data_IF_016055524543
#
_entry.id   IF_016055524543
#
_cell.length_a   1.000
_cell.length_b   1.000
_cell.length_c   1.000
_cell.angle_alpha   90.00
_cell.angle_beta   90.00
_cell.angle_gamma   90.00
#
_symmetry.space_group_name_H-M   'P 1'
#
loop_
_entity.id
_entity.type
_entity.pdbx_description
1 polymer ?
#
# COMPACT_ATOMS: atom_id res chain seq x y z
N UNK A 1 -23.28 65.64 35.45
CA UNK A 1 -22.25 64.33 35.71
C UNK A 1 -20.79 64.91 34.70
N UNK A 2 -19.74 65.15 35.58
CA UNK A 2 -18.68 65.55 35.07
C UNK A 2 -17.75 65.49 34.31
N UNK A 3 -17.17 65.97 32.94
CA UNK A 3 -16.02 65.35 32.45
C UNK A 3 -15.20 64.60 32.72
N UNK A 4 -15.25 64.73 33.83
CA UNK A 4 -14.13 63.78 34.92
C UNK A 4 -14.28 61.86 34.80
N UNK A 5 -15.77 61.75 35.27
CA UNK A 5 -16.78 60.73 35.39
C UNK A 5 -16.56 60.10 33.70
N UNK A 6 -17.03 60.73 33.15
CA UNK A 6 -17.14 60.62 31.26
C UNK A 6 -15.69 59.80 31.02
N UNK A 7 -14.52 60.66 31.23
CA UNK A 7 -13.13 59.95 30.66
C UNK A 7 -13.00 59.01 31.55
N UNK A 8 -13.19 58.71 32.85
CA UNK A 8 -13.22 57.05 33.24
C UNK A 8 -13.52 55.91 32.76
N UNK A 9 -15.45 56.15 32.66
CA UNK A 9 -15.82 55.21 32.24
C UNK A 9 -15.34 54.82 31.30
N UNK A 10 -15.15 55.91 29.93
CA UNK A 10 -14.66 55.40 28.50
C UNK A 10 -13.25 54.88 28.75
N UNK A 11 -12.11 55.09 29.98
CA UNK A 11 -10.92 54.76 29.65
C UNK A 11 -11.38 53.08 30.37
N UNK A 12 -12.54 52.71 31.44
CA UNK A 12 -12.51 51.56 31.85
C UNK A 12 -12.75 50.62 30.80
N UNK A 13 -13.68 50.97 30.40
CA UNK A 13 -14.58 50.10 28.80
C UNK A 13 -13.22 49.65 28.05
N UNK A 14 -12.61 50.26 27.31
CA UNK A 14 -11.30 50.27 26.76
C UNK A 14 -10.56 49.33 27.02
N UNK A 15 -10.15 49.59 28.13
CA UNK A 15 -9.26 49.10 29.39
C UNK A 15 -9.70 47.28 28.97
N UNK A 16 -11.28 46.85 29.17
CA UNK A 16 -11.78 45.57 29.58
C UNK A 16 -12.25 45.24 28.00
N UNK A 17 -12.15 46.16 27.30
CA UNK A 17 -12.36 45.52 25.83
C UNK A 17 -10.73 44.92 25.36
N UNK A 18 -9.50 45.45 25.94
CA UNK A 18 -8.37 45.27 25.10
C UNK A 18 -7.51 43.79 26.00
N UNK A 19 -8.25 43.81 27.46
CA UNK A 19 -7.84 42.79 28.34
C UNK A 19 -8.99 41.22 27.79
N UNK A 20 -10.00 41.42 27.27
CA UNK A 20 -10.89 40.80 26.73
C UNK A 20 -10.29 39.99 25.51
N UNK A 21 -9.67 40.73 24.43
CA UNK A 21 -9.24 40.33 23.47
C UNK A 21 -7.57 39.53 23.58
N UNK A 22 -7.17 40.34 24.51
CA UNK A 22 -5.72 39.60 24.71
C UNK A 22 -5.90 38.41 25.52
N UNK A 23 -6.79 37.93 26.58
CA UNK A 23 -7.82 36.65 26.82
C UNK A 23 -7.77 35.93 25.64
N UNK A 24 -8.86 36.60 24.59
CA UNK A 24 -9.40 35.34 23.75
C UNK A 24 -7.92 34.97 22.81
N UNK A 25 -7.14 35.99 22.26
CA UNK A 25 -6.51 35.58 21.23
C UNK A 25 -5.36 34.24 22.50
N UNK A 26 -5.21 34.22 23.58
CA UNK A 26 -4.08 33.10 24.41
C UNK A 26 -4.94 31.95 24.39
N UNK A 27 -6.38 31.80 24.18
CA UNK A 27 -7.49 30.69 24.82
C UNK A 27 -7.00 29.68 23.15
N UNK A 28 -6.85 30.57 22.24
CA UNK A 28 -6.94 30.15 20.61
C UNK A 28 -5.77 29.18 20.04
N UNK A 29 -4.71 30.18 20.91
CA UNK A 29 -3.64 29.16 20.91
C UNK A 29 -3.42 27.69 20.97
N UNK A 30 -3.77 27.48 22.11
CA UNK A 30 -3.71 26.22 23.01
C UNK A 30 -4.34 24.71 22.34
N UNK A 31 -5.35 24.97 20.72
CA UNK A 31 -6.30 24.37 20.46
C UNK A 31 -5.44 23.68 19.20
N UNK A 32 -4.56 24.39 18.67
CA UNK A 32 -3.61 24.21 17.32
C UNK A 32 -2.89 23.24 17.45
N UNK A 33 -2.29 23.17 18.47
CA UNK A 33 -0.91 22.04 18.64
C UNK A 33 -1.66 20.14 19.18
N UNK A 34 -2.08 19.93 18.25
CA UNK A 34 -2.90 18.71 18.63
C UNK A 34 -2.79 17.70 17.34
N UNK A 35 -3.09 18.52 16.20
CA UNK A 35 -3.20 17.50 15.15
C UNK A 35 -2.45 18.33 13.75
N UNK A 36 -1.01 18.32 14.21
CA UNK A 36 -0.22 18.50 13.04
C UNK A 36 0.96 17.38 12.79
N UNK A 37 0.32 15.68 12.19
CA UNK A 37 1.66 14.75 12.28
C UNK A 37 3.03 15.65 11.79
N UNK A 38 4.59 15.20 12.88
CA UNK A 38 5.43 16.16 12.82
C UNK A 38 5.85 15.74 11.76
N UNK A 39 6.42 16.83 10.48
CA UNK A 39 6.75 16.98 9.24
C UNK A 39 8.52 16.29 9.70
N UNK A 40 8.01 15.12 8.77
CA UNK A 40 9.76 14.32 8.60
C UNK A 40 10.76 15.01 8.89
N UNK A 41 11.60 15.52 10.31
CA UNK A 41 12.64 15.91 10.01
C UNK A 41 13.98 14.88 9.16
N UNK A 42 14.42 15.13 8.38
CA UNK A 42 15.29 13.80 7.88
C UNK A 42 15.64 13.00 8.67
N UNK A 43 15.26 11.90 8.80
CA UNK A 43 15.40 10.38 9.58
C UNK A 43 15.80 8.97 8.59
N UNK A 44 16.88 8.78 8.88
CA UNK A 44 17.46 8.05 8.34
C UNK A 44 16.35 6.83 7.93
N UNK A 45 16.09 6.00 6.79
CA UNK A 45 15.39 4.89 6.12
C UNK A 45 15.22 4.30 7.34
N UNK A 46 14.24 3.93 7.88
CA UNK A 46 13.88 2.54 9.17
C UNK A 46 14.56 1.38 8.82
N UNK A 47 14.73 0.84 9.75
CA UNK A 47 15.66 -0.33 9.18
C UNK A 47 15.81 -1.82 10.03
N UNK A 48 15.64 -3.10 9.48
CA UNK A 48 15.30 -3.77 10.18
C UNK A 48 16.69 -5.26 10.30
N UNK A 49 17.03 -5.23 11.94
CA UNK A 49 18.00 -5.70 12.26
C UNK A 49 18.43 -7.11 11.37
N UNK A 50 19.15 -7.50 11.37
CA UNK A 50 19.79 -9.31 10.63
C UNK A 50 20.45 -9.82 11.35
N UNK A 51 19.44 -10.82 11.63
CA UNK A 51 19.74 -11.95 12.91
C UNK A 51 20.29 -13.52 12.21
N UNK A 52 20.73 -14.35 12.39
CA UNK A 52 22.07 -15.69 12.26
C UNK A 52 20.45 -16.41 11.37
N UNK A 53 19.34 -16.30 11.98
CA UNK A 53 18.10 -17.11 11.42
C UNK A 53 17.82 -16.57 10.48
N UNK A 54 18.03 -15.90 10.42
CA UNK A 54 17.60 -14.57 9.50
C UNK A 54 18.31 -14.69 8.12
N UNK A 55 19.28 -14.35 8.07
CA UNK A 55 20.93 -14.91 7.27
C UNK A 55 20.85 -16.52 6.45
N UNK A 56 20.26 -17.42 7.85
CA UNK A 56 20.76 -18.83 7.58
C UNK A 56 19.28 -19.28 6.73
N UNK A 57 18.15 -18.30 7.12
CA UNK A 57 16.87 -18.71 6.28
C UNK A 57 17.20 -18.25 4.35
N UNK A 58 17.60 -16.73 4.89
CA UNK A 58 17.97 -15.99 3.32
C UNK A 58 18.71 -17.17 2.36
N UNK A 59 19.93 -18.10 2.85
CA UNK A 59 20.47 -18.93 2.09
C UNK A 59 19.72 -20.06 2.02
N UNK A 60 19.10 -20.79 2.37
CA UNK A 60 17.96 -21.83 1.81
C UNK A 60 17.42 -20.98 0.53
N UNK A 61 16.39 -20.26 1.23
CA UNK A 61 16.15 -19.68 -0.21
C UNK A 61 16.72 -19.07 -1.57
N UNK A 62 17.97 -18.58 -1.19
CA UNK A 62 19.29 -18.18 -1.77
C UNK A 62 19.41 -19.61 -2.83
N UNK A 63 19.70 -20.21 -2.31
CA UNK A 63 20.26 -21.64 -3.07
C UNK A 63 19.39 -22.34 -3.88
N UNK A 64 17.62 -22.04 -3.53
CA UNK A 64 16.54 -22.57 -3.60
C UNK A 64 16.31 -21.89 -5.05
N UNK A 65 16.27 -20.58 -5.34
CA UNK A 65 15.82 -19.36 -6.62
C UNK A 65 17.14 -19.13 -6.92
N UNK A 66 18.21 -18.69 -6.58
CA UNK A 66 19.42 -17.98 -7.13
C UNK A 66 20.73 -18.63 -7.26
N UNK A 67 20.90 -20.14 -6.84
CA UNK A 67 22.28 -20.34 -7.13
C UNK A 67 22.46 -20.55 -8.26
N UNK A 68 21.46 -21.43 -9.00
CA UNK A 68 21.63 -21.92 -10.56
C UNK A 68 22.36 -20.91 -11.54
N UNK A 69 22.00 -19.32 -11.71
CA UNK A 69 22.53 -18.10 -12.46
C UNK A 69 23.73 -17.64 -11.36
N UNK A 70 23.24 -17.28 -9.88
CA UNK A 70 24.15 -16.24 -9.46
C UNK A 70 25.61 -17.35 -8.18
N UNK A 71 25.53 -18.66 -8.98
CA UNK A 71 26.53 -19.24 -7.85
C UNK A 71 26.01 -19.44 -6.41
N UNK A 72 26.40 -20.48 -5.66
CA UNK A 72 26.29 -20.66 -4.13
C UNK A 72 26.45 -19.37 -3.80
N UNK A 73 27.79 -18.67 -3.56
CA UNK A 73 28.58 -17.73 -2.81
C UNK A 73 28.10 -16.41 -3.99
N UNK A 74 27.15 -16.64 -4.84
CA UNK A 74 26.74 -15.16 -5.47
C UNK A 74 28.23 -14.37 -6.16
N UNK A 75 28.78 -15.04 -6.81
CA UNK A 75 29.85 -14.86 -8.07
C UNK A 75 30.02 -14.80 -9.09
N UNK A 76 27.95 -15.05 -9.32
CA UNK A 76 28.05 -15.16 -11.15
C UNK A 76 28.53 -16.50 -11.31
N UNK A 77 29.08 -17.83 -11.03
CA UNK A 77 29.81 -18.43 -11.45
C UNK A 77 28.52 -19.79 -11.18
N UNK A 78 27.23 -19.71 -11.30
CA UNK A 78 26.29 -20.82 -11.34
C UNK A 78 26.74 -21.99 -13.07
N UNK A 79 26.11 -22.82 -12.97
CA UNK A 79 26.08 -23.59 -14.53
C UNK A 79 25.22 -22.91 -15.74
N UNK A 80 24.34 -22.01 -15.07
CA UNK A 80 23.74 -21.13 -15.93
C UNK A 80 24.30 -19.91 -16.61
N UNK A 81 25.41 -19.30 -15.38
CA UNK A 81 26.37 -17.81 -15.77
C UNK A 81 26.67 -17.69 -17.14
N UNK A 82 27.53 -18.77 -17.88
CA UNK A 82 27.95 -18.99 -19.01
C UNK A 82 27.57 -18.78 -20.17
N UNK A 83 25.83 -19.15 -20.16
CA UNK A 83 25.08 -18.93 -21.20
C UNK A 83 24.54 -17.83 -21.43
N UNK A 84 24.36 -17.29 -20.44
CA UNK A 84 23.64 -15.61 -20.22
C UNK A 84 24.08 -14.21 -20.79
N UNK A 85 23.77 -13.97 -21.05
CA UNK A 85 24.19 -12.63 -22.17
C UNK A 85 22.96 -11.30 -21.44
N UNK A 86 23.34 -10.11 -20.58
CA UNK A 86 25.08 -10.11 -19.78
C UNK A 86 24.78 -11.70 -19.00
N UNK A 87 26.25 -11.70 -18.66
CA UNK A 87 25.93 -12.23 -17.30
C UNK A 87 24.90 -11.71 -15.67
N UNK A 88 25.41 -13.15 -14.99
CA UNK A 88 24.64 -12.32 -13.77
C UNK A 88 25.64 -11.46 -12.71
N UNK A 89 25.29 -10.52 -12.42
CA UNK A 89 26.05 -9.77 -11.84
C UNK A 89 26.87 -10.46 -10.66
N UNK A 90 28.16 -10.13 -10.14
CA UNK A 90 28.75 -10.67 -9.41
C UNK A 90 28.32 -9.93 -7.77
N UNK A 91 27.28 -10.65 -6.81
CA UNK A 91 26.91 -10.20 -5.47
C UNK A 91 28.12 -9.57 -4.25
N UNK A 92 29.27 -10.21 -4.76
CA UNK A 92 30.29 -10.15 -3.62
C UNK A 92 31.18 -8.93 -4.20
N UNK A 93 30.97 -8.19 -5.25
CA UNK A 93 31.43 -7.09 -5.32
C UNK A 93 30.67 -5.63 -4.60
N UNK A 94 31.49 -5.17 -3.38
CA UNK A 94 30.71 -3.92 -2.95
C UNK A 94 30.86 -3.12 -3.81
N UNK A 95 32.05 -2.56 -4.66
CA UNK A 95 31.69 -1.64 -5.56
C UNK A 95 30.62 -1.31 -6.55
N UNK A 96 30.36 -2.72 -6.72
CA UNK A 96 28.90 -3.00 -7.44
C UNK A 96 27.01 -2.85 -6.56
N UNK A 97 27.47 -3.69 -5.33
CA UNK A 97 26.40 -3.63 -4.11
C UNK A 97 26.05 -2.52 -3.46
N UNK A 98 26.80 -1.74 -3.60
CA UNK A 98 26.82 -0.44 -2.29
C UNK A 98 26.08 0.28 -3.40
N UNK A 99 26.10 0.20 -4.60
CA UNK A 99 25.52 1.28 -5.47
C UNK A 99 23.84 0.55 -5.21
N UNK A 100 23.13 -0.27 -5.01
CA UNK A 100 22.23 -0.90 -5.40
C UNK A 100 21.57 -1.02 -4.12
N UNK A 101 20.23 -0.39 -4.37
CA UNK A 101 19.79 -0.23 -2.42
C UNK A 101 18.65 -0.93 -2.26
N UNK A 102 18.76 -1.75 -0.63
CA UNK A 102 18.46 -2.63 -0.63
C UNK A 102 16.44 -3.24 -0.96
N UNK A 103 15.94 -1.85 -1.23
CA UNK A 103 14.44 -1.97 -1.97
C UNK A 103 14.71 -2.08 -3.70
N UNK A 104 16.37 -1.59 -4.24
CA UNK A 104 15.87 -2.19 -5.58
C UNK A 104 16.53 -3.65 -5.64
N UNK A 105 17.38 -4.03 -4.79
CA UNK A 105 17.70 -5.63 -4.56
C UNK A 105 16.07 -6.38 -4.51
N UNK A 106 14.90 -6.06 -3.50
CA UNK A 106 14.01 -6.62 -3.36
C UNK A 106 12.87 -6.37 -4.44
N UNK A 107 12.92 -5.37 -4.95
CA UNK A 107 12.07 -4.95 -6.48
C UNK A 107 12.37 -5.91 -7.50
N UNK A 108 14.17 -6.05 -8.50
CA UNK A 108 14.47 -7.27 -8.83
C UNK A 108 14.17 -8.46 -8.30
N UNK A 109 14.33 -9.23 -7.28
CA UNK A 109 13.90 -10.39 -7.38
C UNK A 109 12.44 -10.61 -7.49
N UNK A 110 11.11 -9.79 -6.93
CA UNK A 110 10.13 -9.55 -7.51
C UNK A 110 9.50 -9.46 -8.74
N UNK A 111 10.11 -8.96 -9.63
CA UNK A 111 9.62 -8.23 -10.99
C UNK A 111 10.52 -8.70 -11.93
N UNK A 112 11.93 -9.13 -11.60
CA UNK A 112 12.65 -9.85 -12.67
C UNK A 112 13.57 -8.53 -13.08
N UNK A 113 14.46 -9.11 -14.11
CA UNK A 113 15.15 -7.84 -14.73
C UNK A 113 15.77 -8.41 -15.74
N UNK A 114 16.27 -7.84 -17.33
CA UNK A 114 16.52 -8.66 -18.34
C UNK A 114 16.11 -10.90 -18.48
N UNK A 115 17.35 -11.50 -18.11
CA UNK A 115 17.04 -12.78 -17.92
C UNK A 115 16.77 -13.39 -16.87
N UNK A 116 17.05 -12.40 -15.60
CA UNK A 116 16.07 -12.78 -14.16
C UNK A 116 14.93 -13.10 -14.38
N UNK A 117 14.45 -14.31 -14.02
CA UNK A 117 12.93 -14.47 -14.00
C UNK A 117 12.60 -13.77 -12.54
N UNK A 118 10.97 -13.23 -12.46
CA UNK A 118 10.32 -12.45 -11.51
C UNK A 118 10.20 -13.32 -10.32
N UNK A 119 10.68 -13.58 -9.02
CA UNK A 119 9.83 -14.55 -7.81
C UNK A 119 8.86 -13.45 -7.20
N UNK A 120 7.65 -13.46 -7.85
CA UNK A 120 6.73 -12.61 -6.49
C UNK A 120 6.10 -13.23 -5.77
N UNK A 121 6.41 -14.47 -5.47
CA UNK A 121 5.97 -15.50 -4.13
C UNK A 121 6.52 -14.93 -3.29
N UNK A 122 8.07 -14.64 -2.96
CA UNK A 122 9.34 -14.47 -2.25
C UNK A 122 8.84 -12.96 -1.69
N UNK A 123 8.32 -12.47 -0.38
CA UNK A 123 7.43 -11.56 0.08
C UNK A 123 7.68 -11.51 1.78
N UNK A 124 7.11 -10.40 1.93
CA UNK A 124 7.48 -10.48 3.74
C UNK A 124 8.81 -10.99 4.34
N UNK A 125 8.78 -11.56 5.28
CA UNK A 125 9.88 -11.99 6.17
C UNK A 125 10.73 -12.82 5.12
N UNK A 126 10.44 -13.43 4.15
CA UNK A 126 11.53 -14.30 3.02
C UNK A 126 12.03 -13.41 2.18
N UNK A 127 11.77 -12.67 2.10
CA UNK A 127 12.11 -11.43 1.04
C UNK A 127 13.07 -10.41 1.69
N UNK A 128 12.97 -10.16 2.70
CA UNK A 128 13.49 -9.55 3.52
C UNK A 128 14.88 -10.35 4.46
N UNK A 129 14.49 -11.96 5.00
CA UNK A 129 15.75 -12.68 5.02
C UNK A 129 16.93 -12.85 3.85
N UNK A 130 16.23 -13.27 2.41
CA UNK A 130 16.76 -12.97 0.98
C UNK A 130 17.79 -12.03 0.92
N UNK A 131 17.31 -11.04 1.00
CA UNK A 131 17.61 -9.55 0.92
C UNK A 131 18.96 -9.45 1.93
N UNK A 132 18.71 -9.48 2.98
CA UNK A 132 19.71 -9.69 4.24
C UNK A 132 21.06 -10.99 3.69
N UNK A 133 20.55 -11.95 3.37
CA UNK A 133 21.39 -12.89 3.02
C UNK A 133 22.04 -12.32 1.64
N UNK A 134 21.55 -11.83 0.56
CA UNK A 134 22.29 -11.35 -0.67
C UNK A 134 22.79 -10.37 -0.37
N UNK A 135 22.93 -9.68 0.82
CA UNK A 135 23.92 -8.22 1.26
C UNK A 135 24.89 -9.04 1.86
N UNK A 136 24.71 -9.73 2.83
CA UNK A 136 25.92 -10.45 3.76
C UNK A 136 26.91 -11.31 2.65
N UNK A 137 26.95 -11.66 1.02
CA UNK A 137 27.66 -11.45 -0.24
C UNK A 137 29.18 -11.04 -0.04
N UNK A 138 28.10 -9.64 -0.19
CA UNK A 138 29.45 -8.62 -0.25
C UNK A 138 29.97 -7.82 1.14
N UNK A 139 29.21 -7.99 2.27
CA UNK A 139 29.38 -7.37 3.48
C UNK A 139 28.91 -8.16 4.62
N UNK A 140 30.02 -9.44 4.99
CA UNK A 140 29.50 -10.31 5.64
C UNK A 140 29.74 -9.84 7.40
N UNK A 141 29.64 -8.47 7.52
CA UNK A 141 29.58 -7.38 8.55
C UNK A 141 28.14 -6.96 8.62
N UNK A 142 26.89 -7.46 7.86
CA UNK A 142 25.78 -6.68 7.81
C UNK A 142 25.02 -6.48 9.19
N UNK A 143 24.63 -5.47 9.55
CA UNK A 143 23.42 -5.45 10.56
C UNK A 143 21.92 -5.18 10.97
N UNK A 144 22.20 -3.90 9.18
CA UNK A 144 20.84 -3.65 9.28
C UNK A 144 20.57 -3.91 7.74
N UNK A 145 19.05 -4.19 7.18
CA UNK A 145 18.80 -3.88 5.54
C UNK A 145 17.64 -2.74 5.99
N UNK A 146 17.77 -2.17 4.90
CA UNK A 146 16.93 -0.67 4.66
C UNK A 146 15.69 -1.15 3.82
N UNK A 147 14.59 -2.25 4.39
CA UNK A 147 13.15 -2.83 3.50
C UNK A 147 11.71 -2.71 4.10
N UNK A 148 12.25 -1.00 4.69
CA UNK A 148 10.82 -0.78 5.21
C UNK A 148 9.60 -0.62 4.62
N UNK A 149 9.77 -0.56 3.11
CA UNK A 149 8.67 -0.59 2.02
C UNK A 149 7.87 -1.71 2.14
N UNK A 150 8.66 -2.95 2.60
CA UNK A 150 7.92 -4.19 2.19
C UNK A 150 7.82 -4.97 3.63
N UNK A 151 8.06 -4.83 4.50
CA UNK A 151 7.85 -5.45 5.51
C UNK A 151 6.98 -5.20 6.70
N UNK A 152 6.52 -3.92 6.85
CA UNK A 152 5.23 -3.84 7.72
C UNK A 152 4.88 -2.03 7.60
N UNK A 153 4.14 -1.72 6.87
CA UNK A 153 2.93 -1.00 7.23
C UNK A 153 1.69 -1.70 8.02
N UNK A 154 1.49 -1.56 9.42
CA UNK A 154 0.24 -1.34 9.92
C UNK A 154 -0.06 0.22 9.12
N UNK A 155 -1.27 -0.53 8.16
CA UNK A 155 -1.81 1.16 7.82
C UNK A 155 -2.57 1.62 9.07
N UNK A 156 -2.18 2.32 9.65
CA UNK A 156 -2.87 3.73 10.63
C UNK A 156 -3.71 3.91 9.74
N UNK A 157 -5.20 3.81 10.33
CA UNK A 157 -6.56 4.07 9.68
C UNK A 157 -6.60 3.21 8.59
N UNK A 158 -6.71 1.98 8.24
CA UNK A 158 -7.40 1.08 7.44
C UNK A 158 -8.27 1.32 7.46
N UNK A 159 -9.25 1.55 6.48
CA UNK A 159 -10.70 1.90 6.63
C UNK A 159 -11.07 0.55 5.29
N UNK A 160 -11.52 -0.40 5.33
CA UNK A 160 -11.74 -1.51 4.70
C UNK A 160 -12.51 -1.05 4.07
N UNK A 161 -12.27 -1.23 2.25
CA UNK A 161 -13.06 -0.83 1.20
C UNK A 161 -14.71 -1.69 1.42
N UNK A 162 -15.74 -1.03 1.58
CA UNK A 162 -16.86 -1.43 1.38
C UNK A 162 -17.42 -1.45 0.54
N UNK A 163 -19.00 -2.11 -0.04
CA UNK A 163 -20.06 -2.44 -1.31
C UNK A 163 -20.17 -1.58 -1.47
N UNK A 164 -20.64 0.14 -0.07
CA UNK A 164 -21.13 1.39 -0.28
C UNK A 164 -20.26 1.96 -1.36
N UNK A 165 -19.04 1.83 -0.11
CA UNK A 165 -17.57 2.99 -0.89
C UNK A 165 -17.33 2.91 -2.15
N UNK A 166 -17.70 1.47 -2.93
CA UNK A 166 -17.95 1.25 -4.29
C UNK A 166 -18.84 2.07 -5.33
N UNK A 167 -19.98 1.56 -4.31
CA UNK A 167 -21.06 2.37 -5.17
C UNK A 167 -21.53 3.90 -5.26
N UNK A 168 -20.71 4.14 -3.97
CA UNK A 168 -20.59 5.79 -4.15
C UNK A 168 -19.50 6.38 -3.42
N UNK A 169 -18.00 6.66 -4.10
CA UNK A 169 -17.35 6.74 -3.33
C UNK A 169 -17.10 8.61 -3.57
N UNK A 170 -16.18 9.09 -2.02
CA UNK A 170 -16.65 10.28 -2.03
C UNK A 170 -16.02 10.79 -2.99
N UNK A 171 -16.21 12.19 -2.96
CA UNK A 171 -16.21 13.30 -4.46
C UNK A 171 -14.05 13.58 -4.56
N UNK A 172 -13.39 13.37 -3.53
CA UNK A 172 -12.31 13.29 -3.84
C UNK A 172 -11.41 11.78 -3.91
N UNK A 173 -12.28 10.78 -3.92
CA UNK A 173 -11.59 9.56 -4.30
C UNK A 173 -11.69 9.03 -5.64
N UNK A 174 -12.32 9.92 -6.63
CA UNK A 174 -12.44 9.91 -7.98
C UNK A 174 -11.31 10.56 -8.82
N UNK A 175 -9.92 9.51 -8.69
CA UNK A 175 -8.69 9.57 -8.82
C UNK A 175 -8.39 8.87 -10.66
N UNK A 176 -9.64 8.36 -10.72
CA UNK A 176 -9.40 8.56 -12.36
C UNK A 176 -9.98 8.72 -13.71
N UNK A 177 -10.83 9.75 -13.15
CA UNK A 177 -11.17 11.01 -14.83
C UNK A 177 -11.21 12.34 -14.09
N UNK A 178 -9.92 12.92 -13.87
CA UNK A 178 -9.80 14.49 -14.03
C UNK A 178 -9.94 15.19 -15.34
N UNK A 179 -11.10 14.53 -16.52
CA UNK A 179 -11.33 15.61 -16.96
C UNK A 179 -12.50 16.21 -16.13
N UNK A 180 -12.68 17.11 -15.42
CA UNK A 180 -13.96 17.98 -15.21
C UNK A 180 -15.12 17.57 -15.61
N UNK A 181 -15.86 16.51 -15.23
CA UNK A 181 -17.36 16.42 -15.76
C UNK A 181 -18.11 17.39 -16.33
N UNK A 182 -17.89 18.65 -15.52
CA UNK A 182 -18.49 20.05 -16.30
C UNK A 182 -18.11 20.49 -17.31
N UNK A 183 -17.24 20.41 -17.63
CA UNK A 183 -16.18 20.41 -18.95
C UNK A 183 -16.60 19.76 -20.21
N UNK A 184 -17.46 19.06 -19.67
CA UNK A 184 -18.02 17.67 -20.76
C UNK A 184 -19.22 18.22 -21.25
N UNK A 185 -20.03 19.19 -20.33
CA UNK A 185 -21.45 19.60 -20.03
C UNK A 185 -22.33 18.86 -19.79
N UNK A 186 -22.08 17.38 -19.32
CA UNK A 186 -22.71 16.37 -18.58
C UNK A 186 -23.13 17.11 -17.22
N UNK A 187 -23.93 17.57 -16.90
CA UNK A 187 -24.74 17.45 -15.86
C UNK A 187 -24.66 16.39 -14.95
N UNK A 188 -24.29 15.92 -13.70
CA UNK A 188 -23.78 14.87 -12.85
C UNK A 188 -25.93 15.21 -12.33
N UNK A 189 -26.31 14.10 -12.46
CA UNK A 189 -27.60 13.83 -12.33
C UNK A 189 -27.65 13.81 -11.30
N UNK A 190 -28.90 15.41 -10.24
CA UNK A 190 -29.52 15.58 -9.17
C UNK A 190 -29.82 14.16 -8.03
N UNK A 191 -29.05 14.44 -7.40
CA UNK A 191 -29.29 13.14 -6.01
C UNK A 191 -30.72 13.42 -5.41
N UNK A 192 -31.87 13.94 -6.39
CA UNK A 192 -33.02 13.67 -5.90
C UNK A 192 -33.87 13.37 -6.35
N UNK A 193 -33.81 12.62 -7.06
CA UNK A 193 -34.41 11.62 -8.60
C UNK A 193 -34.62 10.17 -8.17
N UNK A 194 -34.87 9.36 -7.61
CA UNK A 194 -35.16 8.41 -7.59
C UNK A 194 -35.87 7.56 -8.66
N UNK A 195 -35.07 6.62 -9.70
CA UNK A 195 -36.29 5.50 -9.64
C UNK A 195 -37.31 5.74 -10.66
N UNK A 196 -37.52 6.45 -11.41
CA UNK A 196 -38.92 6.65 -11.86
C UNK A 196 -38.93 6.53 -13.53
N UNK A 197 -37.61 6.76 -14.02
CA UNK A 197 -37.52 6.21 -15.42
C UNK A 197 -37.44 4.54 -15.81
N UNK A 198 -36.87 3.57 -14.85
CA UNK A 198 -36.56 2.80 -15.31
C UNK A 198 -38.19 2.29 -15.28
N UNK A 199 -39.12 1.69 -14.26
CA UNK A 199 -40.28 1.26 -14.42
C UNK A 199 -41.43 1.31 -15.87
N UNK A 200 -41.02 2.72 -16.25
CA UNK A 200 -42.02 3.18 -17.19
C UNK A 200 -41.35 2.07 -18.52
N UNK A 201 -40.33 1.54 -18.76
CA UNK A 201 -39.71 0.68 -19.66
C UNK A 201 -40.50 -0.34 -20.16
N UNK A 202 -40.86 -1.03 -19.01
CA UNK A 202 -41.02 -2.53 -19.28
C UNK A 202 -42.39 -2.56 -18.96
N UNK A 203 -43.02 -2.16 -19.94
CA UNK A 203 -44.70 -2.72 -20.10
C UNK A 203 -44.85 -4.27 -20.13
N UNK A 204 -45.34 -4.84 -19.33
CA UNK A 204 -45.95 -6.45 -19.18
C UNK A 204 -47.11 -6.04 -17.71
N UNK A 205 -48.09 -6.09 -18.76
CA UNK A 205 -49.46 -6.71 -17.44
C UNK A 205 -49.48 -7.65 -17.38
N UNK A 206 -50.04 -7.88 -15.94
CA UNK A 206 -50.93 -9.25 -15.27
C UNK A 206 -51.87 -10.59 -15.62
N UNK A 207 -50.67 -11.42 -15.79
CA UNK A 207 -51.89 -12.82 -16.44
C UNK A 207 -51.75 -14.06 -15.66
N UNK A 208 -53.07 -14.16 -15.37
CA UNK A 208 -53.12 -15.21 -14.09
C UNK A 208 -52.52 -16.88 -14.39
N UNK A 209 -52.33 -17.20 -13.56
CA UNK A 209 -53.00 -18.64 -13.24
C UNK A 209 -52.05 -19.95 -13.56
N UNK A 210 -50.87 -20.92 -12.88
CA UNK A 210 -51.35 -22.19 -12.93
C UNK A 210 -49.87 -22.68 -12.36
N UNK A 211 -50.51 -23.37 -11.11
CA UNK A 211 -49.34 -24.19 -10.54
C UNK A 211 -49.30 -25.41 -11.08
N UNK A 212 -47.96 -26.06 -11.97
CA UNK A 212 -47.43 -27.73 -11.63
C UNK A 212 -45.82 -27.39 -10.69
N UNK A 213 -45.29 -28.90 -10.52
CA UNK A 213 -43.92 -28.69 -9.79
C UNK A 213 -43.47 -29.49 -10.63
N UNK A 214 -41.94 -29.26 -10.55
CA UNK A 214 -41.30 -29.96 -11.14
C UNK A 214 -40.29 -30.45 -10.02
N UNK A 215 -39.76 -31.75 -10.32
CA UNK A 215 -38.41 -31.97 -8.96
C UNK A 215 -37.58 -32.44 -10.22
N UNK A 216 -36.26 -31.73 -8.95
CA UNK A 216 -35.34 -32.22 -9.46
C UNK A 216 -34.21 -33.29 -8.91
N UNK A 217 -34.32 -34.21 -9.48
CA UNK A 217 -33.05 -35.29 -9.03
C UNK A 217 -31.31 -34.93 -9.54
N UNK A 218 -30.95 -35.39 -8.21
CA UNK A 218 -29.43 -35.18 -8.61
C UNK A 218 -28.98 -35.85 -9.17
N UNK A 219 -27.61 -36.09 -10.30
CA UNK A 219 -27.09 -36.80 -10.15
C UNK A 219 -25.50 -36.43 -10.46
N UNK A 220 -24.82 -37.25 -9.66
CA UNK A 220 -23.36 -37.13 -9.39
C UNK A 220 -22.80 -37.95 -10.64
N UNK A 221 -21.91 -37.27 -10.35
CA UNK A 221 -20.86 -37.63 -11.65
C UNK A 221 -19.18 -38.49 -11.00
N UNK A 222 -19.16 -39.83 -10.83
CA UNK A 222 -18.10 -40.68 -10.76
C UNK A 222 -17.43 -40.34 -11.90
N UNK A 223 -15.90 -39.98 -11.21
CA UNK A 223 -14.70 -40.56 -12.00
C UNK A 223 -14.05 -42.01 -12.10
N UNK A 224 -13.71 -42.57 -13.30
CA UNK A 224 -12.83 -43.66 -12.68
C UNK A 224 -11.59 -43.48 -12.78
N UNK A 225 -10.74 -44.69 -12.34
CA UNK A 225 -9.51 -44.84 -12.21
C UNK A 225 -9.10 -46.12 -12.54
N UNK A 226 -7.99 -45.93 -13.49
CA UNK A 226 -7.24 -47.52 -13.73
C UNK A 226 -6.39 -47.74 -13.31
N UNK A 227 -6.47 -49.48 -13.73
CA UNK A 227 -5.11 -49.90 -12.38
C UNK A 227 -4.07 -50.17 -13.12
N UNK A 228 -2.88 -49.93 -12.26
CA UNK A 228 -1.28 -50.10 -12.60
C UNK A 228 -0.94 -51.80 -12.71
N UNK A 229 0.25 -51.42 -13.77
CA UNK A 229 1.07 -52.94 -14.18
C UNK A 229 1.35 -53.33 -13.19
N UNK A 230 1.89 -54.99 -13.45
CA UNK A 230 2.67 -55.78 -12.77
C UNK A 230 3.72 -55.72 -12.95
#
# INVERSE_FOLDING_TARGET
MSRRHLLAATLALVLALVAGTILVSRLSTSVREADTPPARRGGQPPTIGVTANMLQHGQVLYRDHCSSCHGSNGQADGPLSGSMSPNPRDQTSRAIMDRVPDTEIARRVQTGVGQMPANPQLRGEDLVALVAFVRSLSRPDVRVVELQALAQGTVADFVPVTAEMLRTPAADDWVMMRADVRLLGVQPARSDQPRQRLEAAAGVGPSDGARRPVHHAARARRRNVPPAPR
#
